data_IF_570611678892
#
_entry.id   IF_570611678892
#
_cell.length_a   1.000
_cell.length_b   1.000
_cell.length_c   1.000
_cell.angle_alpha   90.00
_cell.angle_beta   90.00
_cell.angle_gamma   90.00
#
_symmetry.space_group_name_H-M   'P 1'
#
loop_
_entity.id
_entity.type
_entity.pdbx_description
1 polymer ?
#
# COMPACT_ATOMS: atom_id res chain seq x y z
N UNK A 1 -95.23 1.22 -2.20
CA UNK A 1 -94.61 0.63 -3.77
C UNK A 1 -93.11 0.58 -3.61
N UNK A 2 -93.01 -0.89 -3.18
CA UNK A 2 -93.27 -2.22 -4.43
C UNK A 2 -91.79 -1.18 -5.42
N UNK A 3 -90.59 -1.35 -5.13
CA UNK A 3 -89.95 -2.59 -5.85
C UNK A 3 -89.70 -3.19 -6.79
N UNK A 4 -88.38 -3.54 -7.72
CA UNK A 4 -88.07 -4.82 -8.84
C UNK A 4 -87.20 -4.15 -9.87
N UNK A 5 -85.65 -4.79 -9.64
CA UNK A 5 -84.97 -6.36 -9.76
C UNK A 5 -85.71 -6.84 -10.44
N UNK A 6 -85.02 -7.54 -11.63
CA UNK A 6 -85.51 -8.68 -12.14
C UNK A 6 -85.30 -7.97 -13.73
N UNK A 7 -84.68 -8.89 -15.06
CA UNK A 7 -83.70 -10.30 -15.26
C UNK A 7 -83.75 -10.68 -16.57
N UNK A 8 -82.63 -11.23 -17.25
CA UNK A 8 -82.73 -11.68 -18.87
C UNK A 8 -83.68 -11.20 -19.69
N UNK A 9 -82.66 -11.97 -20.96
CA UNK A 9 -82.67 -12.32 -21.89
C UNK A 9 -81.66 -12.17 -23.02
N UNK A 10 -80.69 -13.18 -23.16
CA UNK A 10 -80.58 -14.17 -24.15
C UNK A 10 -80.33 -14.52 -25.73
N UNK A 11 -79.42 -14.56 -26.71
CA UNK A 11 -79.74 -15.00 -27.84
C UNK A 11 -78.21 -15.77 -28.02
N UNK A 12 -78.70 -16.93 -28.02
CA UNK A 12 -78.04 -18.08 -29.28
C UNK A 12 -76.70 -17.63 -30.00
N UNK A 13 -75.92 -18.49 -29.37
CA UNK A 13 -75.00 -19.95 -30.16
C UNK A 13 -74.83 -19.77 -31.52
N UNK A 14 -73.54 -20.93 -31.24
CA UNK A 14 -72.57 -21.60 -32.05
C UNK A 14 -71.33 -20.56 -32.35
N UNK A 15 -69.90 -21.05 -32.45
CA UNK A 15 -69.76 -22.60 -32.26
C UNK A 15 -68.11 -22.83 -32.37
N UNK A 16 -67.28 -23.50 -31.80
CA UNK A 16 -66.08 -23.86 -31.04
C UNK A 16 -65.87 -23.96 -32.50
N UNK A 17 -64.60 -23.36 -32.58
CA UNK A 17 -63.33 -24.50 -33.37
C UNK A 17 -62.14 -23.98 -32.76
N UNK A 18 -60.69 -24.72 -32.49
CA UNK A 18 -59.73 -24.37 -32.16
C UNK A 18 -58.26 -23.79 -32.88
N UNK A 19 -57.42 -23.17 -31.75
CA UNK A 19 -56.24 -22.75 -33.02
C UNK A 19 -55.66 -21.72 -33.26
N UNK A 20 -55.09 -20.67 -33.00
CA UNK A 20 -53.91 -20.17 -33.19
C UNK A 20 -53.60 -19.14 -32.07
N UNK A 21 -52.30 -19.68 -31.23
CA UNK A 21 -51.67 -18.70 -30.34
C UNK A 21 -50.72 -17.48 -31.18
N UNK A 22 -51.02 -16.66 -30.73
CA UNK A 22 -50.27 -15.36 -30.58
C UNK A 22 -50.11 -14.56 -29.50
N UNK A 23 -49.95 -14.29 -28.83
CA UNK A 23 -49.81 -13.74 -27.70
C UNK A 23 -48.81 -12.26 -27.56
N UNK A 24 -49.63 -11.34 -27.82
CA UNK A 24 -48.72 -9.86 -28.03
C UNK A 24 -48.69 -9.33 -26.32
N UNK A 25 -47.82 -9.60 -25.88
CA UNK A 25 -46.88 -9.30 -24.73
C UNK A 25 -46.43 -7.28 -24.93
N UNK A 26 -47.42 -6.69 -24.39
CA UNK A 26 -48.01 -5.62 -23.89
C UNK A 26 -46.06 -5.01 -23.31
N UNK A 27 -45.36 -4.42 -23.94
CA UNK A 27 -44.08 -4.14 -23.89
C UNK A 27 -44.33 -2.71 -22.33
N UNK A 28 -44.07 -3.23 -21.11
CA UNK A 28 -43.96 -2.50 -20.07
C UNK A 28 -42.59 -1.65 -20.17
N UNK A 29 -42.53 -0.58 -20.56
CA UNK A 29 -40.99 0.30 -20.63
C UNK A 29 -40.78 0.48 -18.93
N UNK A 30 -39.54 -0.10 -18.95
CA UNK A 30 -38.98 -0.17 -17.59
C UNK A 30 -38.07 0.70 -17.22
N UNK A 31 -38.53 2.17 -16.71
CA UNK A 31 -37.62 3.04 -17.00
C UNK A 31 -36.34 2.45 -16.24
N UNK A 32 -34.97 2.70 -16.84
CA UNK A 32 -33.96 2.16 -16.57
C UNK A 32 -33.50 3.45 -15.44
N UNK A 33 -33.15 3.44 -13.94
CA UNK A 33 -32.30 4.07 -13.35
C UNK A 33 -31.12 4.81 -14.22
N UNK A 34 -30.97 5.34 -14.55
CA UNK A 34 -29.95 6.24 -15.34
C UNK A 34 -28.82 5.91 -14.71
N UNK A 35 -27.58 4.78 -14.70
CA UNK A 35 -26.57 4.19 -13.66
C UNK A 35 -25.69 5.95 -13.60
N UNK A 36 -26.05 6.32 -12.87
CA UNK A 36 -25.27 7.39 -12.47
C UNK A 36 -23.72 6.17 -11.26
N UNK A 37 -23.16 5.66 -12.32
CA UNK A 37 -21.98 4.99 -11.66
C UNK A 37 -21.18 6.19 -10.44
N UNK A 38 -21.63 5.63 -8.77
CA UNK A 38 -21.13 6.13 -8.44
C UNK A 38 -19.37 5.67 -8.69
N UNK A 39 -18.44 6.60 -8.68
CA UNK A 39 -17.24 6.64 -8.87
C UNK A 39 -16.34 5.47 -7.95
N UNK A 40 -16.81 5.16 -6.54
CA UNK A 40 -16.56 4.79 -5.42
C UNK A 40 -16.53 3.25 -4.92
N UNK A 41 -17.35 2.54 -6.24
CA UNK A 41 -17.42 1.02 -6.01
C UNK A 41 -16.44 0.17 -6.78
N UNK A 42 -15.84 0.63 -7.95
CA UNK A 42 -14.98 -0.22 -8.68
C UNK A 42 -13.88 -0.76 -8.33
N UNK A 43 -13.66 -2.48 -7.50
CA UNK A 43 -12.41 -2.38 -6.97
C UNK A 43 -12.17 -3.10 -8.38
N UNK A 44 -10.72 -2.35 -8.99
CA UNK A 44 -10.31 -2.65 -10.12
C UNK A 44 -9.14 -3.55 -10.14
N UNK A 45 -9.06 -4.50 -10.97
CA UNK A 45 -7.68 -5.36 -10.90
C UNK A 45 -6.43 -4.19 -11.41
N UNK A 46 -5.71 -4.64 -10.43
CA UNK A 46 -4.30 -3.87 -10.93
C UNK A 46 -3.38 -4.63 -11.66
N UNK A 47 -3.37 -5.62 -11.74
CA UNK A 47 -3.02 -7.31 -12.56
C UNK A 47 -1.37 -7.41 -12.04
N UNK A 48 -1.18 -7.03 -10.46
CA UNK A 48 0.00 -7.70 -10.18
C UNK A 48 0.60 -8.46 -10.02
N UNK A 49 -0.06 -9.80 -9.95
CA UNK A 49 -0.07 -11.04 -10.72
C UNK A 49 -0.22 -11.85 -11.86
N UNK A 50 0.44 -10.90 -12.84
CA UNK A 50 0.68 -10.71 -14.33
C UNK A 50 2.14 -10.83 -14.91
N UNK A 51 2.36 -10.80 -16.08
CA UNK A 51 3.34 -10.13 -16.77
C UNK A 51 3.93 -8.92 -16.59
N UNK A 52 3.15 -8.25 -15.87
CA UNK A 52 3.32 -6.82 -14.97
C UNK A 52 4.33 -6.99 -13.75
N UNK A 53 4.67 -8.20 -12.86
CA UNK A 53 5.79 -8.88 -12.07
C UNK A 53 6.96 -8.59 -12.68
N UNK A 54 7.23 -8.59 -13.68
CA UNK A 54 8.51 -8.31 -14.55
C UNK A 54 8.14 -7.11 -15.50
N UNK A 55 7.50 -6.76 -15.96
CA UNK A 55 7.50 -5.54 -17.03
C UNK A 55 7.65 -4.07 -15.57
N UNK A 56 6.91 -4.21 -15.21
CA UNK A 56 6.43 -3.10 -13.82
C UNK A 56 7.20 -2.36 -12.49
N UNK A 57 7.95 -4.46 -12.22
CA UNK A 57 8.92 -3.20 -10.95
C UNK A 57 10.41 -3.36 -11.58
N UNK A 58 10.99 -2.19 -10.78
CA UNK A 58 12.08 -1.91 -10.59
C UNK A 58 13.26 -2.33 -10.62
N UNK A 59 13.55 -3.61 -11.55
CA UNK A 59 14.66 -4.54 -11.33
C UNK A 59 15.98 -3.70 -11.40
N UNK A 60 15.99 -2.64 -11.77
CA UNK A 60 17.34 -1.68 -11.22
C UNK A 60 17.81 -1.27 -9.90
N UNK A 61 16.89 -1.37 -9.53
CA UNK A 61 16.31 -0.94 -7.42
C UNK A 61 17.12 -1.67 -6.75
N UNK A 62 16.99 -2.94 -7.20
CA UNK A 62 17.76 -3.78 -6.75
C UNK A 62 19.48 -3.52 -6.06
N UNK A 63 20.52 -2.90 -7.21
CA UNK A 63 21.24 -2.43 -6.97
C UNK A 63 21.58 -0.92 -6.23
N UNK A 64 22.55 -0.75 -5.34
CA UNK A 64 23.87 -1.92 -5.43
C UNK A 64 24.00 -3.35 -4.95
N UNK A 65 24.47 -4.26 -5.14
CA UNK A 65 24.74 -5.25 -4.06
C UNK A 65 25.69 -5.27 -3.65
N UNK A 66 25.86 -5.22 -2.93
CA UNK A 66 27.33 -5.39 -1.78
C UNK A 66 27.26 -6.85 -1.59
N UNK A 67 28.78 -7.35 -1.91
CA UNK A 67 29.30 -8.85 -1.48
C UNK A 67 30.85 -8.54 -0.81
N UNK A 68 31.18 -9.02 -0.11
CA UNK A 68 32.50 -9.01 0.76
C UNK A 68 33.23 -7.42 0.42
N UNK A 69 32.60 -6.32 0.68
CA UNK A 69 32.67 -5.22 0.41
C UNK A 69 33.31 -4.91 -1.18
N UNK A 70 32.82 -5.70 -1.79
CA UNK A 70 32.56 -5.24 -3.43
C UNK A 70 31.19 -4.90 -3.51
N UNK A 71 31.64 -3.98 -4.33
CA UNK A 71 30.16 -3.50 -5.17
C UNK A 71 29.58 -3.84 -6.65
N UNK A 72 29.12 -4.81 -6.81
CA UNK A 72 28.38 -5.05 -8.25
C UNK A 72 27.29 -4.42 -8.88
N UNK A 73 27.17 -4.11 -9.84
CA UNK A 73 25.64 -3.48 -10.61
C UNK A 73 26.02 -1.94 -10.86
N UNK A 74 25.07 -1.55 -11.30
CA UNK A 74 24.91 -0.11 -10.83
C UNK A 74 25.22 0.95 -10.12
N UNK A 75 25.39 1.61 -10.23
CA UNK A 75 25.38 2.95 -8.68
C UNK A 75 24.21 2.95 -8.28
N UNK A 76 23.88 3.37 -6.71
CA UNK A 76 22.57 3.51 -6.19
C UNK A 76 23.02 3.79 -5.65
N UNK A 77 21.69 4.51 -4.55
CA UNK A 77 22.23 4.95 -3.40
C UNK A 77 22.22 3.75 -2.23
N UNK A 78 23.09 3.51 -1.48
CA UNK A 78 23.29 2.57 -0.03
C UNK A 78 22.79 3.35 1.24
N UNK A 79 21.98 2.81 2.30
CA UNK A 79 21.23 3.51 3.85
C UNK A 79 23.08 4.14 4.49
N UNK A 80 22.81 5.43 5.18
CA UNK A 80 23.97 5.38 5.68
C UNK A 80 24.11 4.82 6.73
N UNK A 81 23.57 3.76 7.33
CA UNK A 81 23.72 3.37 8.31
C UNK A 81 24.09 1.88 7.99
N UNK A 82 24.24 1.13 6.59
CA UNK A 82 24.58 0.03 6.53
C UNK A 82 25.45 -0.69 6.54
N UNK A 83 25.14 -1.47 7.10
CA UNK A 83 26.57 -2.33 7.68
C UNK A 83 28.08 -2.24 6.55
N UNK A 84 29.19 -2.33 6.99
CA UNK A 84 30.37 -2.06 6.91
C UNK A 84 31.13 -3.28 7.26
N UNK A 85 32.23 -3.60 6.10
CA UNK A 85 33.16 -4.38 6.25
C UNK A 85 32.78 -5.44 5.25
N UNK A 86 33.80 -6.70 5.11
CA UNK A 86 34.14 -7.46 3.97
C UNK A 86 33.79 -8.94 4.52
N UNK A 87 33.85 -9.33 6.34
CA UNK A 87 33.58 -10.52 6.73
C UNK A 87 32.96 -10.28 7.85
N UNK A 88 32.50 -11.16 8.28
CA UNK A 88 31.52 -11.32 9.80
C UNK A 88 31.49 -12.95 10.17
N UNK A 89 31.45 -12.77 11.45
CA UNK A 89 30.65 -14.03 12.14
C UNK A 89 29.88 -14.15 12.93
N UNK A 90 28.81 -14.74 12.82
CA UNK A 90 27.43 -14.97 13.44
C UNK A 90 27.50 -16.46 14.35
N UNK A 91 26.76 -16.26 15.98
CA UNK A 91 26.66 -16.90 16.68
C UNK A 91 25.64 -17.97 16.01
N UNK A 92 25.99 -19.67 16.38
CA UNK A 92 24.41 -20.53 16.43
C UNK A 92 23.95 -20.53 17.51
N UNK A 93 23.02 -21.25 18.03
CA UNK A 93 22.14 -21.68 18.84
C UNK A 93 22.36 -22.52 20.12
N UNK A 94 23.96 -22.85 19.40
CA UNK A 94 25.29 -23.24 20.67
C UNK A 94 26.71 -22.47 21.28
N UNK A 95 26.31 -21.23 20.20
CA UNK A 95 27.10 -20.43 20.59
C UNK A 95 28.48 -20.58 19.61
N UNK A 96 28.72 -21.59 19.21
CA UNK A 96 29.51 -21.64 18.36
C UNK A 96 29.64 -20.50 16.78
N UNK A 97 30.69 -19.86 17.07
CA UNK A 97 30.81 -18.43 15.73
C UNK A 97 31.16 -19.17 14.68
N UNK A 98 30.21 -19.45 13.35
CA UNK A 98 30.38 -19.27 11.52
C UNK A 98 31.05 -18.00 11.08
N UNK A 99 32.17 -18.51 10.50
CA UNK A 99 32.84 -17.25 9.88
C UNK A 99 32.03 -16.96 8.33
N UNK A 100 32.17 -15.48 7.90
CA UNK A 100 30.92 -15.32 7.17
C UNK A 100 31.89 -14.17 5.63
N UNK A 101 30.48 -14.01 4.86
CA UNK A 101 30.85 -12.74 4.40
C UNK A 101 29.87 -12.15 4.22
N UNK A 102 29.78 -10.35 4.17
CA UNK A 102 28.79 -9.74 4.41
C UNK A 102 28.25 -9.51 3.32
N UNK A 103 27.34 -9.62 2.99
CA UNK A 103 26.31 -9.16 1.63
C UNK A 103 25.72 -8.07 1.94
N UNK A 104 25.01 -6.97 1.09
CA UNK A 104 23.72 -6.46 1.26
C UNK A 104 22.90 -6.18 0.01
N UNK A 105 21.98 -6.10 0.10
CA UNK A 105 21.23 -5.35 -1.25
C UNK A 105 19.75 -4.67 -1.07
N UNK A 106 19.03 -4.36 -2.01
CA UNK A 106 17.72 -3.93 -1.82
C UNK A 106 16.89 -4.98 -2.16
N UNK A 107 15.45 -5.43 -1.58
CA UNK A 107 15.18 -6.65 -1.66
C UNK A 107 13.37 -6.34 -1.85
N UNK A 108 13.07 -6.44 -3.24
CA UNK A 108 11.54 -6.31 -3.41
C UNK A 108 11.17 -7.46 -2.04
N UNK A 109 10.13 -6.92 -1.20
CA UNK A 109 9.72 -7.81 0.03
C UNK A 109 7.93 -7.55 0.21
N UNK A 110 7.95 -6.79 -0.33
CA UNK A 110 6.04 -5.73 -0.08
C UNK A 110 5.63 -5.65 -0.94
N UNK A 111 4.34 -5.37 -0.86
CA UNK A 111 2.98 -4.99 -1.59
C UNK A 111 2.21 -3.95 -0.61
N UNK A 112 2.08 -2.79 -0.67
CA UNK A 112 0.97 -2.25 0.14
C UNK A 112 0.46 -1.69 -0.73
N UNK A 113 -1.00 -1.85 -0.90
CA UNK A 113 -2.12 -1.83 -1.66
C UNK A 113 -2.93 -0.46 -0.91
N UNK A 114 -3.37 0.26 -1.36
CA UNK A 114 -4.21 1.63 -0.88
C UNK A 114 -5.31 1.63 -1.81
N UNK A 115 -7.06 1.29 -1.15
CA UNK A 115 -7.90 1.35 -1.54
C UNK A 115 -8.90 2.50 -1.12
N UNK A 116 -9.90 2.82 -1.89
CA UNK A 116 -11.09 3.81 -0.78
C UNK A 116 -12.31 2.95 -0.61
N UNK A 117 -11.98 1.55 -1.18
CA UNK A 117 -13.31 0.89 -0.91
C UNK A 117 -13.01 -0.13 -0.06
N UNK A 118 -13.63 -0.08 1.05
CA UNK A 118 -13.54 -1.57 2.30
C UNK A 118 -13.50 -2.98 1.65
N UNK A 119 -12.62 -3.57 1.69
CA UNK A 119 -12.06 -4.66 1.34
C UNK A 119 -12.31 -5.19 -0.19
N UNK A 120 -11.37 -3.90 -0.90
CA UNK A 120 -11.33 -4.50 -2.12
C UNK A 120 -9.66 -4.43 -2.46
N UNK A 121 -9.44 -5.31 -2.98
CA UNK A 121 -8.23 -6.51 -3.28
C UNK A 121 -7.91 -6.44 -4.75
N UNK A 122 -7.40 -5.21 -4.96
CA UNK A 122 -6.97 -5.19 -6.44
C UNK A 122 -5.84 -5.67 -6.82
N UNK A 123 -5.01 -5.93 -5.92
CA UNK A 123 -3.34 -6.90 -6.21
C UNK A 123 -4.14 -8.27 -6.10
N UNK A 124 -5.19 -8.60 -5.68
CA UNK A 124 -5.65 -10.20 -6.01
C UNK A 124 -7.17 -10.21 -7.32
N UNK A 125 -6.54 -9.77 -7.96
CA UNK A 125 -7.12 -9.71 -9.25
C UNK A 125 -9.03 -8.38 -9.51
N UNK A 126 -8.76 -7.88 -8.36
CA UNK A 126 -10.37 -7.24 -7.71
C UNK A 126 -10.79 -8.01 -7.29
N UNK A 127 -10.61 -8.88 -6.49
CA UNK A 127 -11.20 -9.19 -5.17
C UNK A 127 -12.11 -8.68 -4.17
N UNK A 128 -13.27 -8.77 -3.72
CA UNK A 128 -14.07 -8.04 -2.79
C UNK A 128 -14.26 -8.77 -1.91
N UNK A 129 -13.44 -8.81 -1.22
CA UNK A 129 -13.65 -9.77 0.87
C UNK A 129 -14.90 -8.77 1.24
N UNK A 130 -15.80 -9.68 2.00
CA UNK A 130 -16.83 -9.13 3.07
C UNK A 130 -15.59 -8.29 4.38
N UNK A 131 -14.82 -7.49 4.32
CA UNK A 131 -14.78 -6.70 5.37
C UNK A 131 -14.98 -5.15 5.43
N UNK A 132 -14.58 -4.76 6.71
CA UNK A 132 -15.01 -3.43 7.24
C UNK A 132 -16.74 -3.05 7.18
N UNK A 133 -17.11 -1.92 6.79
CA UNK A 133 -18.32 -1.69 6.60
C UNK A 133 -18.09 -0.44 5.88
N UNK A 134 -19.46 0.11 5.32
CA UNK A 134 -19.67 1.05 4.50
C UNK A 134 -19.60 2.16 4.84
N UNK A 135 -19.57 2.53 6.69
CA UNK A 135 -18.91 4.00 6.88
C UNK A 135 -17.42 3.86 6.61
N UNK A 136 -16.73 2.99 6.09
CA UNK A 136 -15.10 3.14 6.18
C UNK A 136 -15.09 3.37 4.37
N UNK A 137 -15.66 4.12 3.55
CA UNK A 137 -15.54 4.51 2.53
C UNK A 137 -14.62 5.45 2.36
N UNK A 138 -13.54 5.25 1.61
CA UNK A 138 -12.27 6.31 1.85
C UNK A 138 -13.19 7.60 0.75
N UNK A 139 -12.76 8.79 1.62
CA UNK A 139 -13.12 9.95 1.02
C UNK A 139 -12.50 10.67 0.24
N UNK A 140 -11.94 10.99 -1.22
CA UNK A 140 -11.09 11.21 -1.94
C UNK A 140 -11.32 13.09 -1.89
N UNK A 141 -10.10 14.10 -1.84
CA UNK A 141 -10.52 15.50 -1.96
C UNK A 141 -8.89 15.95 -2.76
N UNK A 142 -9.24 16.53 -4.20
CA UNK A 142 -8.06 17.03 -4.98
C UNK A 142 -8.24 18.41 -4.40
N UNK A 143 -7.09 18.49 -3.33
CA UNK A 143 -6.60 19.70 -3.06
C UNK A 143 -6.17 20.66 -3.82
N UNK A 144 -5.97 20.08 -5.15
CA UNK A 144 -5.50 21.19 -6.75
C UNK A 144 -7.05 22.44 -6.91
N UNK A 145 -7.99 21.72 -6.88
CA UNK A 145 -9.21 22.32 -7.34
C UNK A 145 -10.07 23.28 -6.77
N UNK A 146 -10.17 23.58 -5.53
CA UNK A 146 -10.44 24.11 -4.70
C UNK A 146 -9.82 24.93 -2.75
N UNK A 147 -9.82 26.05 -2.54
CA UNK A 147 -9.12 26.60 -1.40
C UNK A 147 -9.73 25.78 -0.45
N UNK A 148 -11.18 25.37 0.03
CA UNK A 148 -12.07 24.79 1.03
C UNK A 148 -11.64 23.58 1.52
N UNK A 149 -10.70 22.92 -0.23
CA UNK A 149 -10.68 21.04 -0.24
C UNK A 149 -8.74 21.04 0.74
N UNK A 150 -8.25 22.01 0.95
CA UNK A 150 -7.03 22.11 1.99
C UNK A 150 -7.01 22.06 3.13
N UNK A 151 -8.19 21.98 3.52
CA UNK A 151 -8.29 21.09 4.90
C UNK A 151 -9.11 19.63 5.15
N UNK A 152 -9.25 19.34 3.92
CA UNK A 152 -10.09 17.82 3.53
C UNK A 152 -8.99 16.67 4.07
N UNK A 153 -9.41 15.96 4.46
CA UNK A 153 -8.71 14.31 4.98
C UNK A 153 -9.59 13.76 3.59
N UNK A 154 -8.06 12.84 3.76
CA UNK A 154 -8.41 11.40 2.31
C UNK A 154 -8.43 10.63 3.42
N UNK A 155 -8.91 9.17 3.05
CA UNK A 155 -8.86 8.87 3.96
C UNK A 155 -8.85 6.78 2.79
N UNK A 156 -7.81 6.12 3.23
CA UNK A 156 -7.44 4.64 2.71
C UNK A 156 -7.26 3.92 3.56
N UNK A 157 -7.85 2.63 3.06
CA UNK A 157 -7.69 1.25 3.53
C UNK A 157 -6.42 0.77 2.94
N UNK A 158 -5.72 0.16 4.12
CA UNK A 158 -4.39 -0.49 3.45
C UNK A 158 -4.08 -1.98 3.38
N UNK A 159 -4.01 -2.60 2.64
CA UNK A 159 -3.57 -4.47 2.85
C UNK A 159 -2.11 -4.44 2.67
N UNK A 160 -1.19 -4.82 3.40
CA UNK A 160 -0.06 -5.16 3.26
C UNK A 160 -0.20 -6.63 2.54
N UNK A 161 1.53 -7.00 1.73
CA UNK A 161 1.05 -8.28 1.31
C UNK A 161 2.52 -8.56 1.58
N UNK A 162 3.00 -9.65 1.96
CA UNK A 162 4.50 -10.31 1.84
C UNK A 162 4.17 -10.47 -0.12
N UNK A 163 5.82 -10.44 -0.64
CA UNK A 163 6.12 -10.54 -2.05
C UNK A 163 8.09 -10.42 -1.92
N UNK A 164 7.98 -11.28 -1.12
CA UNK A 164 9.86 -11.47 -1.53
C UNK A 164 10.05 -11.71 -3.00
N UNK A 165 10.06 -11.26 -3.55
CA UNK A 165 9.97 -11.79 -5.22
C UNK A 165 11.55 -12.56 -5.53
N UNK A 166 12.66 -11.96 -5.03
CA UNK A 166 13.81 -12.63 -5.47
C UNK A 166 13.85 -13.80 -4.82
N UNK A 167 13.20 -14.44 -4.17
CA UNK A 167 13.33 -15.48 -3.24
C UNK A 167 12.25 -16.39 -4.15
N UNK A 168 10.79 -15.58 -4.16
CA UNK A 168 9.58 -16.37 -5.40
C UNK A 168 10.51 -16.78 -6.61
N UNK A 169 11.44 -16.40 -7.17
CA UNK A 169 12.14 -16.68 -8.36
C UNK A 169 13.21 -17.23 -8.56
N UNK A 170 13.77 -17.43 -7.24
CA UNK A 170 14.92 -18.16 -6.57
C UNK A 170 16.11 -17.33 -7.36
N UNK A 171 16.10 -16.01 -7.16
CA UNK A 171 17.24 -15.40 -8.41
C UNK A 171 18.48 -14.93 -7.34
N UNK A 172 18.21 -15.13 -6.00
CA UNK A 172 18.97 -14.70 -4.72
C UNK A 172 18.81 -14.89 -3.26
N UNK A 173 19.26 -16.03 -2.90
CA UNK A 173 19.07 -16.31 -1.61
C UNK A 173 20.92 -17.82 -1.62
N UNK A 174 21.31 -17.25 -0.43
CA UNK A 174 21.58 -18.24 0.95
C UNK A 174 20.52 -18.20 1.46
N UNK A 175 19.96 -19.70 1.99
CA UNK A 175 18.90 -19.59 3.17
C UNK A 175 19.03 -18.82 4.02
N UNK A 176 19.98 -18.37 5.30
CA UNK A 176 20.44 -17.58 6.25
C UNK A 176 20.27 -16.19 6.25
N UNK A 177 19.95 -15.78 4.93
CA UNK A 177 20.27 -14.44 4.46
C UNK A 177 18.47 -13.77 4.66
N UNK A 178 18.02 -13.82 5.97
CA UNK A 178 15.94 -13.65 5.32
C UNK A 178 15.93 -12.54 6.80
N UNK A 179 15.77 -11.67 6.04
CA UNK A 179 15.51 -10.49 7.27
C UNK A 179 13.84 -10.52 7.83
N UNK A 180 13.28 -11.04 7.27
CA UNK A 180 11.36 -11.39 7.46
C UNK A 180 11.37 -12.91 7.44
N UNK A 181 10.33 -13.22 7.77
CA UNK A 181 9.91 -14.89 7.74
C UNK A 181 9.57 -15.20 6.87
N UNK A 182 8.63 -13.83 5.93
CA UNK A 182 8.24 -14.37 4.68
C UNK A 182 9.03 -15.73 3.80
N UNK A 183 8.38 -16.01 3.37
CA UNK A 183 9.20 -16.84 1.65
C UNK A 183 7.93 -16.59 0.44
N UNK A 184 7.33 -16.39 0.41
CA UNK A 184 5.54 -16.65 -0.21
C UNK A 184 5.15 -15.53 -0.35
N UNK A 185 3.99 -15.23 -1.20
CA UNK A 185 3.43 -14.21 -1.70
C UNK A 185 2.04 -14.05 -0.49
N UNK A 186 1.77 -13.65 0.57
CA UNK A 186 0.65 -13.91 0.95
C UNK A 186 0.51 -12.48 1.74
N UNK A 187 -1.01 -12.48 2.52
CA UNK A 187 -1.50 -11.13 3.07
C UNK A 187 -1.38 -10.87 4.71
N UNK A 188 -0.21 -10.16 4.46
CA UNK A 188 -0.15 -9.95 5.90
C UNK A 188 -0.97 -8.84 7.01
N UNK A 189 -1.09 -8.05 6.38
CA UNK A 189 -2.89 -7.52 7.34
C UNK A 189 -3.25 -6.54 6.32
N UNK A 190 -4.49 -6.73 7.12
CA UNK A 190 -5.99 -5.88 6.68
C UNK A 190 -6.27 -4.41 7.32
N UNK A 191 -6.57 -3.49 7.12
CA UNK A 191 -6.88 -1.96 8.27
C UNK A 191 -8.17 -1.72 8.15
N UNK A 192 -9.42 -2.85 7.44
CA UNK A 192 -10.42 -2.92 7.93
C UNK A 192 -10.86 -2.89 8.87
N UNK A 193 -10.52 -4.01 9.18
CA UNK A 193 -10.26 -4.86 10.80
C UNK A 193 -9.67 -4.40 11.84
N UNK A 194 -8.87 -3.48 11.84
CA UNK A 194 -8.02 -2.91 12.66
C UNK A 194 -8.92 -1.62 13.18
N UNK A 195 -9.43 -1.58 14.36
CA UNK A 195 -9.63 -0.71 14.71
C UNK A 195 -9.33 0.58 14.95
N UNK A 196 -7.78 0.65 15.30
CA UNK A 196 -7.05 1.53 15.67
C UNK A 196 -6.73 2.56 14.16
N UNK A 197 -6.96 1.97 12.79
CA UNK A 197 -6.61 2.37 11.61
C UNK A 197 -7.64 3.79 11.59
N UNK A 198 -8.98 3.15 11.71
CA UNK A 198 -10.34 4.04 11.23
C UNK A 198 -10.28 5.24 12.31
N UNK A 199 -9.85 4.92 13.76
CA UNK A 199 -10.05 5.91 14.75
C UNK A 199 -8.69 6.42 15.33
N UNK A 200 -8.68 7.72 14.93
CA UNK A 200 -7.36 8.69 15.57
C UNK A 200 -6.97 8.79 16.59
N UNK A 201 -8.07 9.01 17.93
CA UNK A 201 -8.07 8.85 19.30
C UNK A 201 -7.54 7.15 19.66
N UNK A 202 -7.81 6.12 19.44
CA UNK A 202 -7.66 5.07 19.44
C UNK A 202 -6.08 5.14 19.51
N UNK A 203 -5.79 4.86 17.77
CA UNK A 203 -4.10 5.27 17.54
C UNK A 203 -3.82 5.68 18.20
N UNK A 204 -4.15 6.90 18.56
CA UNK A 204 -3.28 7.96 19.84
C UNK A 204 -2.83 7.35 20.97
N UNK A 205 -4.18 6.55 21.83
CA UNK A 205 -3.97 5.59 22.86
C UNK A 205 -3.17 4.66 22.42
N UNK A 206 -3.43 3.98 21.48
CA UNK A 206 -2.35 2.64 21.50
C UNK A 206 -0.40 3.31 21.37
N UNK A 207 -0.23 4.52 20.45
CA UNK A 207 0.63 4.95 20.29
C UNK A 207 1.26 6.45 20.78
N UNK A 208 1.16 6.16 22.63
CA UNK A 208 1.22 7.59 23.18
C UNK A 208 2.40 8.47 22.79
N UNK A 209 3.51 7.84 22.57
CA UNK A 209 4.89 8.70 21.84
C UNK A 209 4.41 9.75 20.66
N UNK A 210 3.15 9.57 20.10
CA UNK A 210 2.71 10.65 18.95
C UNK A 210 2.08 11.65 20.23
N UNK A 211 2.04 11.56 21.38
CA UNK A 211 1.87 13.21 22.23
C UNK A 211 3.19 13.65 22.59
N UNK A 212 4.37 12.95 22.11
CA UNK A 212 5.69 13.68 22.25
C UNK A 212 6.18 14.62 20.70
N UNK A 213 5.53 14.36 19.86
CA UNK A 213 6.06 14.78 18.46
C UNK A 213 4.60 15.71 17.54
N UNK A 214 3.55 15.97 18.45
CA UNK A 214 2.64 16.82 18.49
C UNK A 214 3.07 17.87 18.83
N UNK A 215 4.05 18.61 19.10
CA UNK A 215 4.11 19.87 18.99
C UNK A 215 4.98 20.50 17.98
N UNK A 216 4.63 21.77 17.85
CA UNK A 216 5.01 22.65 16.47
C UNK A 216 6.64 22.87 16.30
N UNK A 217 7.40 22.07 17.36
CA UNK A 217 9.29 22.03 17.10
C UNK A 217 9.03 20.95 16.79
N UNK A 218 8.20 19.53 17.14
CA UNK A 218 8.41 18.25 16.23
C UNK A 218 8.13 17.88 15.18
N UNK A 219 6.72 19.27 14.59
CA UNK A 219 6.24 18.99 13.09
C UNK A 219 7.51 19.90 12.31
N UNK A 220 7.87 21.02 12.93
CA UNK A 220 8.73 21.90 11.73
C UNK A 220 10.18 21.12 11.82
N UNK A 221 10.68 19.83 12.77
CA UNK A 221 11.37 18.90 12.30
C UNK A 221 10.87 18.16 10.44
N UNK A 222 10.07 17.82 10.74
CA UNK A 222 9.92 17.48 9.14
C UNK A 222 9.91 18.13 8.03
N UNK A 223 9.49 19.60 8.25
CA UNK A 223 9.95 20.48 6.94
C UNK A 223 11.35 20.66 6.50
N UNK A 224 11.90 20.80 8.04
CA UNK A 224 13.79 20.32 7.26
C UNK A 224 13.91 19.49 6.98
N UNK A 225 13.74 18.03 7.34
CA UNK A 225 13.68 16.69 6.64
C UNK A 225 13.46 16.88 5.40
N UNK A 226 12.46 17.23 5.15
CA UNK A 226 11.72 17.57 3.72
C UNK A 226 12.78 18.15 3.13
N UNK A 227 12.97 19.50 3.24
CA UNK A 227 14.37 20.56 2.57
C UNK A 227 15.97 19.33 2.49
N UNK A 228 16.07 18.65 3.58
CA UNK A 228 17.50 17.99 2.82
C UNK A 228 17.47 16.96 2.34
N UNK A 229 16.24 15.83 2.24
CA UNK A 229 15.71 15.13 1.25
C UNK A 229 15.34 15.75 -0.21
N UNK A 230 14.94 17.00 -0.17
CA UNK A 230 14.60 17.44 -1.02
C UNK A 230 16.80 18.09 -1.84
N UNK A 231 17.63 18.78 -1.11
CA UNK A 231 18.93 18.88 -1.36
C UNK A 231 19.91 17.18 -1.42
N UNK A 232 18.78 16.37 -1.28
CA UNK A 232 19.89 14.48 -1.92
C UNK A 232 20.07 14.20 -0.39
N UNK A 233 20.12 14.26 0.60
CA UNK A 233 19.83 13.84 2.02
C UNK A 233 19.43 12.32 1.78
N UNK A 234 19.54 11.06 3.00
CA UNK A 234 18.77 10.36 3.15
C UNK A 234 17.44 10.72 4.35
N UNK A 235 16.69 9.96 4.43
CA UNK A 235 15.49 10.23 5.28
C UNK A 235 16.26 10.08 6.83
N UNK A 236 16.41 10.64 7.78
CA UNK A 236 16.78 10.96 9.16
C UNK A 236 16.28 9.96 10.07
N UNK A 237 16.37 8.64 10.30
CA UNK A 237 16.42 7.58 11.27
C UNK A 237 16.13 8.18 12.79
N UNK A 238 16.61 9.59 13.13
CA UNK A 238 16.32 10.41 14.39
C UNK A 238 14.82 10.95 14.71
N UNK A 239 14.39 11.36 13.49
CA UNK A 239 13.09 12.15 12.81
C UNK A 239 11.88 10.69 12.47
N UNK A 240 12.02 9.76 13.87
CA UNK A 240 11.15 8.79 12.95
C UNK A 240 9.57 9.14 13.07
N UNK A 241 9.06 10.16 13.30
CA UNK A 241 8.03 10.49 13.29
C UNK A 241 7.55 11.39 12.06
N UNK A 242 8.54 11.80 11.21
CA UNK A 242 8.50 12.57 9.96
C UNK A 242 8.80 11.50 8.70
N UNK A 243 7.75 12.04 7.72
CA UNK A 243 8.04 11.63 6.86
C UNK A 243 7.98 12.69 5.69
N UNK A 244 9.28 13.26 5.63
CA UNK A 244 9.35 14.22 4.73
C UNK A 244 9.22 15.02 4.44
N UNK A 245 8.82 15.00 3.25
CA UNK A 245 7.79 16.35 2.02
C UNK A 245 6.31 15.53 2.21
N UNK A 246 6.06 14.46 2.90
CA UNK A 246 4.87 13.88 2.54
C UNK A 246 3.95 14.49 4.21
N UNK A 247 4.75 14.39 5.57
CA UNK A 247 4.34 15.31 6.43
C UNK A 247 4.54 14.28 7.69
N UNK A 248 3.72 14.60 8.93
CA UNK A 248 3.87 13.44 9.70
C UNK A 248 2.95 12.03 9.83
N UNK A 249 4.05 10.90 10.32
CA UNK A 249 3.26 10.08 10.35
C UNK A 249 2.25 9.31 11.19
N UNK A 250 1.82 10.66 12.61
CA UNK A 250 0.76 10.67 13.82
C UNK A 250 -0.17 11.06 13.03
N UNK A 251 -1.38 10.63 13.52
CA UNK A 251 -1.66 9.36 13.81
C UNK A 251 -1.77 7.98 13.08
N UNK A 252 -1.04 7.36 13.43
CA UNK A 252 -1.11 6.24 12.94
C UNK A 252 -2.50 5.50 12.30
N UNK A 253 -3.04 6.12 11.11
CA UNK A 253 -4.03 6.00 10.92
C UNK A 253 -4.28 5.93 9.12
N UNK A 254 -5.34 5.92 8.35
CA UNK A 254 -5.66 5.82 6.99
C UNK A 254 -6.10 7.19 6.70
N UNK A 255 -6.49 8.02 7.89
CA UNK A 255 -6.78 9.26 7.60
C UNK A 255 -5.49 10.24 7.25
N UNK A 256 -5.59 10.86 6.27
CA UNK A 256 -4.64 11.65 5.67
C UNK A 256 -4.65 13.40 5.19
N UNK A 257 -4.30 14.27 6.20
CA UNK A 257 -4.49 15.40 5.45
C UNK A 257 -4.34 15.62 4.23
N UNK A 258 -5.06 15.59 3.22
CA UNK A 258 -4.96 15.76 1.46
C UNK A 258 -4.02 16.82 1.18
N UNK A 259 -2.88 16.38 0.49
CA UNK A 259 -2.23 16.64 -0.44
C UNK A 259 -2.33 16.62 -1.74
N UNK A 260 -1.44 16.28 -3.08
CA UNK A 260 -1.20 15.49 -4.17
C UNK A 260 -1.56 14.14 -3.83
N UNK A 261 -1.91 13.04 -4.71
CA UNK A 261 -2.33 12.08 -4.60
C UNK A 261 -1.20 11.02 -4.08
N UNK A 262 0.05 11.33 -5.10
CA UNK A 262 1.11 10.62 -4.53
C UNK A 262 1.76 10.88 -3.10
N UNK A 263 1.88 11.52 -2.82
CA UNK A 263 2.18 12.09 -1.48
C UNK A 263 1.04 11.65 -0.19
N UNK A 264 -0.02 11.81 -0.91
CA UNK A 264 -1.23 11.21 0.34
C UNK A 264 -1.36 9.68 0.35
N UNK A 265 -0.91 9.18 -0.70
CA UNK A 265 -1.03 7.46 -0.75
C UNK A 265 0.28 6.65 -0.27
N UNK A 266 1.61 8.16 -0.58
CA UNK A 266 2.84 7.75 0.27
C UNK A 266 3.09 7.63 1.59
N UNK A 267 1.99 8.51 2.68
CA UNK A 267 2.33 8.62 3.56
C UNK A 267 1.18 7.21 4.45
N UNK A 268 0.24 7.29 3.45
CA UNK A 268 -0.84 6.16 4.07
C UNK A 268 0.27 4.74 4.07
N UNK A 269 0.91 4.48 3.11
CA UNK A 269 1.57 3.23 2.93
C UNK A 269 2.69 3.48 4.09
N UNK A 270 3.29 3.95 4.32
CA UNK A 270 4.48 4.60 4.98
C UNK A 270 4.17 4.53 6.33
N UNK A 271 2.67 5.06 7.28
CA UNK A 271 2.10 4.62 8.43
C UNK A 271 1.45 3.49 8.05
N UNK A 272 1.08 2.67 7.00
CA UNK A 272 0.98 0.60 7.64
C UNK A 272 2.54 0.46 7.83
N UNK A 273 3.61 0.44 7.30
CA UNK A 273 4.96 -0.25 7.36
C UNK A 273 5.45 0.48 9.13
N UNK A 274 5.00 1.66 9.77
CA UNK A 274 4.65 2.04 10.76
C UNK A 274 4.52 1.35 11.90
N UNK A 275 3.08 0.98 11.81
CA UNK A 275 2.08 -0.21 12.38
C UNK A 275 2.68 -1.05 12.55
N UNK A 276 3.01 -1.69 11.59
CA UNK A 276 3.84 -3.26 11.68
C UNK A 276 4.99 -3.18 12.06
N UNK A 277 6.18 -2.44 12.39
CA UNK A 277 7.36 -1.76 13.35
C UNK A 277 7.19 -1.20 14.45
N UNK A 278 5.54 -1.27 15.20
CA UNK A 278 5.13 -0.50 16.26
C UNK A 278 4.84 -2.25 16.80
N UNK A 279 4.25 -3.02 15.93
CA UNK A 279 3.60 -4.15 16.22
C UNK A 279 4.56 -5.41 16.03
N UNK A 280 5.77 -5.17 16.09
CA UNK A 280 6.80 -6.19 16.10
C UNK A 280 6.79 -7.10 14.58
N UNK A 281 5.81 -7.21 13.94
CA UNK A 281 5.57 -7.47 12.58
C UNK A 281 6.58 -7.27 11.62
N UNK A 282 7.37 -5.96 11.65
CA UNK A 282 8.31 -5.19 10.75
C UNK A 282 9.78 -5.64 11.36
N UNK A 283 10.77 -5.87 10.70
CA UNK A 283 12.31 -5.76 11.48
C UNK A 283 13.16 -5.20 11.40
N UNK A 284 14.10 -4.29 11.46
CA UNK A 284 14.98 -3.80 10.87
C UNK A 284 16.50 -4.65 10.77
N UNK A 285 16.56 -4.16 9.80
CA UNK A 285 17.74 -5.02 8.69
C UNK A 285 18.63 -4.09 7.92
N UNK A 286 19.11 -3.07 8.51
CA UNK A 286 20.01 -2.28 8.24
C UNK A 286 20.86 -2.00 9.49
N UNK A 287 21.99 -2.48 9.53
CA UNK A 287 23.63 -2.10 10.33
C UNK A 287 24.59 -3.27 10.80
N UNK A 288 25.42 -2.98 11.38
CA UNK A 288 26.37 -4.16 11.94
C UNK A 288 25.69 -5.13 12.92
N UNK A 289 25.11 -4.64 13.25
CA UNK A 289 24.56 -5.63 14.73
C UNK A 289 23.23 -6.32 14.06
N UNK A 290 22.86 -6.05 13.01
CA UNK A 290 21.27 -6.97 12.15
C UNK A 290 22.04 -7.88 11.42
N UNK A 291 23.26 -7.83 11.24
CA UNK A 291 23.72 -8.75 9.80
C UNK A 291 23.56 -10.21 10.19
N UNK A 292 23.86 -10.23 11.28
CA UNK A 292 23.28 -12.45 11.44
C UNK A 292 21.83 -12.31 12.15
N UNK A 293 20.72 -11.54 12.32
CA UNK A 293 19.54 -11.67 12.85
C UNK A 293 19.01 -10.28 12.39
N UNK A 294 18.19 -10.16 11.93
CA UNK A 294 17.05 -8.79 11.87
C UNK A 294 16.62 -8.75 13.61
N UNK A 295 16.56 -7.18 13.96
CA UNK A 295 16.14 -7.23 15.18
C UNK A 295 14.44 -6.30 14.89
N UNK A 296 13.22 -6.52 16.08
CA UNK A 296 12.17 -6.20 16.29
C UNK A 296 12.46 -4.57 16.46
N UNK A 297 12.67 -3.44 15.50
CA UNK A 297 12.24 -2.21 15.83
C UNK A 297 11.49 -1.51 15.50
N UNK A 298 10.99 -0.61 16.91
CA UNK A 298 9.63 -0.25 16.94
C UNK A 298 9.17 0.60 16.28
N UNK A 299 10.23 1.86 16.42
CA UNK A 299 10.01 2.82 15.36
C UNK A 299 10.23 2.82 13.78
N UNK A 300 9.58 3.10 12.42
CA UNK A 300 9.95 2.98 11.36
C UNK A 300 11.67 3.21 11.46
N UNK A 301 13.06 2.49 10.72
CA UNK A 301 13.79 2.77 10.09
C UNK A 301 13.70 3.09 8.44
N UNK A 302 13.03 4.49 8.38
CA UNK A 302 13.18 4.93 6.80
C UNK A 302 13.94 4.31 5.86
N UNK A 303 15.41 4.59 6.46
CA UNK A 303 16.21 4.84 4.94
C UNK A 303 16.77 3.16 5.00
N UNK A 304 15.75 2.00 5.44
CA UNK A 304 16.28 0.66 5.37
C UNK A 304 14.61 0.55 4.10
N UNK A 305 14.27 1.50 3.98
CA UNK A 305 13.13 1.46 2.83
C UNK A 305 13.26 2.29 1.76
N UNK A 306 12.63 1.64 0.51
CA UNK A 306 12.90 2.51 -0.66
C UNK A 306 11.56 1.88 -1.20
N UNK A 307 10.53 2.76 -1.93
CA UNK A 307 9.13 2.43 -2.60
C UNK A 307 9.32 2.86 -3.98
N UNK A 308 8.49 2.10 -4.54
CA UNK A 308 8.26 2.05 -6.04
C UNK A 308 6.58 1.86 -6.29
N UNK A 309 6.11 3.48 -7.09
CA UNK A 309 4.79 3.12 -6.97
C UNK A 309 4.51 1.89 -8.65
N UNK A 310 3.36 1.20 -8.15
CA UNK A 310 3.78 -0.07 -9.29
C UNK A 310 2.43 0.27 -9.73
N UNK A 311 1.14 0.75 -8.79
CA UNK A 311 0.03 0.79 -9.68
C UNK A 311 -0.35 2.88 -9.42
N UNK A 312 -0.81 3.52 -10.02
CA UNK A 312 -1.72 3.05 -11.25
C UNK A 312 -0.63 3.58 -12.31
N UNK A 313 0.40 3.88 -12.36
CA UNK A 313 1.50 4.23 -13.27
C UNK A 313 2.61 3.59 -12.82
N UNK A 314 3.87 3.02 -13.63
CA UNK A 314 4.98 1.97 -12.45
C UNK A 314 6.05 2.57 -12.73
N UNK A 315 6.85 2.52 -11.90
CA UNK A 315 7.99 2.98 -11.33
C UNK A 315 9.01 2.32 -11.07
N UNK A 316 9.51 1.87 -12.85
CA UNK A 316 10.67 0.71 -13.34
C UNK A 316 11.91 1.02 -13.60
N UNK A 317 12.51 2.42 -13.38
CA UNK A 317 14.04 2.99 -13.45
C UNK A 317 14.34 3.24 -12.05
N UNK A 318 13.96 4.16 -11.45
CA UNK A 318 14.49 4.44 -9.65
C UNK A 318 13.01 4.49 -8.86
N UNK A 319 13.60 4.04 -7.51
CA UNK A 319 12.83 4.00 -6.71
C UNK A 319 12.90 5.19 -6.23
N UNK A 320 11.89 5.67 -5.09
CA UNK A 320 12.57 6.66 -4.35
C UNK A 320 12.08 6.50 -2.67
N UNK A 321 12.75 7.35 -1.70
CA UNK A 321 12.99 7.35 -0.54
C UNK A 321 11.83 7.89 0.44
N UNK A 322 11.38 7.07 1.26
CA UNK A 322 10.17 7.88 2.71
C UNK A 322 10.30 9.13 2.09
N UNK A 323 9.38 9.47 1.87
CA UNK A 323 9.58 11.44 2.15
C UNK A 323 9.96 12.02 0.94
N UNK A 324 10.76 11.06 0.01
CA UNK A 324 11.21 12.07 -1.41
C UNK A 324 9.99 12.80 -1.82
N UNK A 325 10.30 13.81 -2.12
CA UNK A 325 9.00 15.41 -2.94
C UNK A 325 9.26 14.33 -4.29
N UNK A 326 8.17 14.43 -4.40
CA UNK A 326 7.25 13.72 -5.77
C UNK A 326 7.99 14.28 -7.78
N UNK A 327 8.26 15.18 -6.91
CA UNK A 327 9.08 16.23 -8.09
C UNK A 327 10.37 15.29 -8.51
N UNK A 328 10.93 14.56 -7.79
CA UNK A 328 12.49 13.97 -8.18
C UNK A 328 12.01 12.11 -8.43
N UNK A 329 10.83 11.99 -8.30
CA UNK A 329 10.07 10.49 -8.58
C UNK A 329 10.62 10.41 -10.31
N UNK A 330 10.28 9.25 -10.50
CA UNK A 330 10.47 8.64 -11.78
C UNK A 330 9.30 9.54 -12.46
N UNK A 331 9.06 9.95 -13.72
CA UNK A 331 7.93 10.42 -13.99
C UNK A 331 7.18 11.83 -13.43
N UNK A 332 7.67 12.24 -12.33
CA UNK A 332 7.24 13.26 -11.61
C UNK A 332 5.79 12.91 -10.50
N UNK A 333 5.25 14.62 -10.50
CA UNK A 333 3.69 14.49 -9.48
C UNK A 333 2.98 13.72 -10.60
N UNK A 334 2.67 13.37 -11.70
CA UNK A 334 1.68 13.54 -12.87
C UNK A 334 1.72 11.93 -12.77
N UNK A 335 1.46 10.99 -11.87
CA UNK A 335 1.75 9.56 -12.34
C UNK A 335 0.12 9.16 -12.22
N UNK A 336 -0.58 9.69 -11.50
CA UNK A 336 -2.33 9.89 -11.92
C UNK A 336 -2.53 9.83 -13.26
N UNK A 337 -2.82 8.75 -14.31
CA UNK A 337 -3.34 9.08 -15.64
C UNK A 337 -5.41 9.95 -15.26
N UNK A 338 -5.57 10.48 -15.88
CA UNK A 338 -7.41 11.06 -15.34
C UNK A 338 -7.90 9.73 -15.97
N UNK A 339 -8.79 9.74 -15.12
CA UNK A 339 -10.03 8.79 -15.24
C UNK A 339 -9.29 7.32 -14.66
N UNK A 340 -8.13 7.11 -14.35
CA UNK A 340 -7.72 5.34 -13.74
C UNK A 340 -8.22 5.35 -12.16
N UNK A 341 -8.68 6.32 -12.03
CA UNK A 341 -9.16 6.67 -10.09
C UNK A 341 -7.72 6.97 -9.64
N UNK A 342 -7.76 6.44 -7.88
CA UNK A 342 -6.63 7.25 -7.45
C UNK A 342 -6.29 6.01 -5.88
N UNK A 343 -6.68 4.52 -6.15
CA UNK A 343 -6.44 3.79 -5.69
C UNK A 343 -4.83 3.89 -5.96
N UNK A 344 -4.04 3.42 -5.61
CA UNK A 344 -2.48 2.68 -5.40
C UNK A 344 -2.12 1.91 -4.60
N UNK A 345 -0.71 1.49 -5.44
CA UNK A 345 0.16 -0.20 -4.91
C UNK A 345 1.54 0.28 -5.07
N UNK A 346 2.33 0.69 -3.85
CA UNK A 346 3.59 0.40 -3.76
C UNK A 346 4.61 -0.32 -3.41
N UNK A 347 5.34 -0.92 -4.14
CA UNK A 347 6.37 -1.99 -4.07
C UNK A 347 7.33 -1.84 -3.06
N UNK A 348 7.13 -2.09 -1.71
CA UNK A 348 8.37 -1.74 -0.47
C UNK A 348 9.84 -2.68 -1.18
N UNK A 349 10.51 -1.96 -1.29
CA UNK A 349 11.97 -2.40 -1.19
C UNK A 349 12.86 -2.19 0.02
N UNK A 350 13.71 -3.09 0.49
CA UNK A 350 13.67 -3.16 2.02
C UNK A 350 15.71 -3.29 1.34
N UNK A 351 16.78 -2.78 2.59
CA UNK A 351 17.65 -3.01 2.37
C UNK A 351 18.15 -3.99 3.53
N UNK A 352 18.68 -5.65 3.08
CA UNK A 352 19.20 -6.41 4.29
C UNK A 352 20.25 -6.06 4.13
N UNK A 353 21.32 -5.92 5.47
CA UNK A 353 22.36 -6.27 5.59
C UNK A 353 22.63 -7.45 6.19
N UNK A 354 23.67 -8.51 5.92
CA UNK A 354 23.69 -10.05 5.40
C UNK A 354 24.80 -10.35 6.20
N UNK A 355 25.10 -11.43 6.86
CA UNK A 355 26.09 -12.14 7.42
C UNK A 355 26.11 -13.65 6.36
N UNK A 356 26.64 -14.16 5.60
CA UNK A 356 26.76 -15.22 4.65
C UNK A 356 27.78 -16.16 5.40
N UNK A 357 27.25 -17.13 6.78
CA UNK A 357 28.26 -18.12 7.22
C UNK A 357 28.69 -18.74 6.23
N UNK A 358 29.80 -18.97 6.29
CA UNK A 358 30.37 -20.27 5.12
C UNK A 358 29.66 -21.92 5.60
#
# INVERSE_FOLDING_TARGET
MRAKVSILKSTLVSAIAAACLTFSAGIMAADSPTETQAENESCRDNKVLSAKLFTDVCWSCIFPIKVAGATIGPSGSVPNDAATGSVCACADGLGVYHPGIMSALWEPRRFIELTRTPGCMSSLGGAKLNLGSELQYGTQTDSAKDERQRAAISFYNAHMYAMPLLRMLDLYLPGSCNADPYSDFDIISFTEIDPTWNNSALAFFQNPESAAVANIVAQQACTVEAAAQFAGAQPQSALWWCAGSWGGQYPLTGSVRTMDTPRTTSLAATRQLAVEHRRGLAYRSVGNDVACRAKIYPTIPKQQYKMNMFYPTPETKKGHNIGESPYKWQGGSFRYPTGMGQDSVYMIFQWTDCCRTL
#
